data_IF_504015025960
#
_entry.id   IF_504015025960
#
_cell.length_a   1.000
_cell.length_b   1.000
_cell.length_c   1.000
_cell.angle_alpha   90.00
_cell.angle_beta   90.00
_cell.angle_gamma   90.00
#
_symmetry.space_group_name_H-M   'P 1'
#
loop_
_entity.id
_entity.type
_entity.pdbx_description
1 polymer ?
#
# COMPACT_ATOMS: atom_id res chain seq x y z
N UNK A 1 44.55 13.25 -41.04
CA UNK A 1 44.31 11.95 -39.77
C UNK A 1 43.98 10.82 -40.22
N UNK A 2 44.15 9.72 -40.28
CA UNK A 2 44.13 8.49 -40.56
C UNK A 2 42.19 8.22 -39.81
N UNK A 3 41.98 7.26 -40.20
CA UNK A 3 40.08 7.06 -40.30
C UNK A 3 40.44 6.67 -38.68
N UNK A 4 41.00 5.74 -38.42
CA UNK A 4 40.92 5.35 -37.05
C UNK A 4 41.44 6.51 -36.05
N UNK A 5 41.78 7.28 -36.48
CA UNK A 5 42.15 8.33 -35.22
C UNK A 5 40.74 9.47 -35.42
N UNK A 6 40.02 9.45 -36.38
CA UNK A 6 38.42 9.86 -36.23
C UNK A 6 37.51 9.14 -35.72
N UNK A 7 37.90 8.09 -35.20
CA UNK A 7 37.11 7.06 -34.72
C UNK A 7 37.47 7.02 -33.01
N UNK A 8 38.37 7.02 -32.76
CA UNK A 8 38.86 7.16 -31.43
C UNK A 8 38.60 8.86 -31.30
N UNK A 9 39.26 10.07 -31.61
CA UNK A 9 38.09 10.82 -32.01
C UNK A 9 36.59 10.93 -31.17
N UNK A 10 36.07 10.38 -32.22
CA UNK A 10 33.77 10.55 -31.69
C UNK A 10 33.84 9.94 -30.60
N UNK A 11 34.57 8.53 -30.35
CA UNK A 11 34.88 7.81 -29.42
C UNK A 11 34.43 8.50 -27.97
N UNK A 12 35.99 9.15 -27.84
CA UNK A 12 36.08 10.12 -26.53
C UNK A 12 34.95 10.59 -26.52
N UNK A 13 34.38 11.77 -27.50
CA UNK A 13 33.81 13.03 -27.58
C UNK A 13 31.63 12.34 -27.20
N UNK A 14 31.52 10.82 -27.84
CA UNK A 14 30.25 10.44 -27.35
C UNK A 14 30.87 10.28 -25.60
N UNK A 15 31.87 9.68 -24.82
CA UNK A 15 31.83 9.33 -23.85
C UNK A 15 31.87 10.65 -23.03
N UNK A 16 32.30 11.96 -23.47
CA UNK A 16 32.11 12.94 -22.54
C UNK A 16 30.57 13.58 -22.65
N UNK A 17 30.01 13.14 -23.78
CA UNK A 17 28.14 13.81 -24.03
C UNK A 17 27.56 12.50 -22.75
N UNK A 18 27.76 11.46 -22.81
CA UNK A 18 27.30 10.54 -21.70
C UNK A 18 27.77 10.72 -20.21
N UNK A 19 28.37 11.63 -20.25
CA UNK A 19 28.83 12.16 -18.88
C UNK A 19 27.75 13.05 -18.29
N UNK A 20 28.27 14.09 -18.99
CA UNK A 20 27.49 15.30 -18.92
C UNK A 20 26.14 15.21 -18.64
N UNK A 21 25.50 14.70 -20.14
CA UNK A 21 23.88 13.98 -19.99
C UNK A 21 23.51 13.32 -19.06
N UNK A 22 24.55 11.92 -18.13
CA UNK A 22 24.30 12.23 -16.76
C UNK A 22 24.19 13.00 -15.73
N UNK A 23 24.85 13.52 -16.44
CA UNK A 23 24.75 14.57 -14.84
C UNK A 23 24.03 15.58 -14.84
N UNK A 24 23.28 16.04 -16.09
CA UNK A 24 21.85 16.24 -16.12
C UNK A 24 20.82 15.94 -15.68
N UNK A 25 21.13 14.45 -16.27
CA UNK A 25 20.11 13.98 -15.57
C UNK A 25 19.95 13.73 -14.13
N UNK A 26 20.86 13.67 -13.40
CA UNK A 26 20.92 13.65 -11.88
C UNK A 26 20.06 15.21 -11.14
N UNK A 27 20.79 16.47 -11.84
CA UNK A 27 19.88 17.41 -11.58
C UNK A 27 18.23 17.50 -11.78
N UNK A 28 17.82 16.74 -12.87
CA UNK A 28 16.60 17.36 -13.18
C UNK A 28 15.55 15.88 -11.84
N UNK A 29 16.27 14.93 -11.80
CA UNK A 29 15.83 14.13 -10.86
C UNK A 29 15.39 14.46 -9.51
N UNK A 30 16.57 15.27 -8.72
CA UNK A 30 16.07 15.89 -7.90
C UNK A 30 15.01 17.61 -8.01
N UNK A 31 14.97 17.93 -9.36
CA UNK A 31 13.73 18.58 -9.49
C UNK A 31 12.14 17.85 -9.38
N UNK A 32 12.99 17.14 -9.72
CA UNK A 32 11.11 15.78 -10.24
C UNK A 32 10.81 15.60 -8.71
N UNK A 33 11.41 14.85 -8.18
CA UNK A 33 11.87 14.76 -6.42
C UNK A 33 10.61 16.10 -5.28
N UNK A 34 11.26 17.13 -6.24
CA UNK A 34 10.49 18.12 -5.17
C UNK A 34 9.19 18.36 -5.22
N UNK A 35 8.74 18.54 -6.81
CA UNK A 35 7.39 17.96 -7.57
C UNK A 35 6.64 16.73 -7.19
N UNK A 36 7.43 15.94 -6.99
CA UNK A 36 6.35 14.43 -6.83
C UNK A 36 5.95 14.82 -5.29
N UNK A 37 6.80 15.29 -4.39
CA UNK A 37 6.49 15.33 -3.04
C UNK A 37 5.61 16.41 -2.61
N UNK A 38 5.74 17.68 -3.55
CA UNK A 38 4.41 18.23 -3.19
C UNK A 38 3.19 18.14 -3.66
N UNK A 39 2.99 17.35 -4.65
CA UNK A 39 2.26 16.60 -4.97
C UNK A 39 1.21 15.38 -4.24
N UNK A 40 2.44 14.67 -3.95
CA UNK A 40 2.07 13.16 -3.24
C UNK A 40 1.68 14.03 -1.48
N UNK A 41 1.57 14.94 -0.74
CA UNK A 41 1.52 15.60 0.02
C UNK A 41 -0.32 15.85 0.17
N UNK A 42 -0.52 16.53 -1.20
CA UNK A 42 -1.61 17.14 -1.34
C UNK A 42 -2.27 16.07 -1.37
N UNK A 43 -2.12 15.42 -3.01
CA UNK A 43 -2.68 14.15 -3.33
C UNK A 43 -3.20 13.03 -2.23
N UNK A 44 -2.60 12.70 -0.78
CA UNK A 44 -2.87 11.58 0.00
C UNK A 44 -3.50 12.38 1.02
N UNK A 45 -3.54 13.83 1.31
CA UNK A 45 -4.43 14.26 2.02
C UNK A 45 -5.97 13.79 1.56
N UNK A 46 -6.11 14.33 0.31
CA UNK A 46 -7.33 14.07 -0.27
C UNK A 46 -8.28 13.42 -0.41
N UNK A 47 -6.81 12.44 -0.74
CA UNK A 47 -7.56 10.15 -0.55
C UNK A 47 -7.93 9.92 0.76
N UNK A 48 -7.27 10.26 1.39
CA UNK A 48 -7.55 9.75 2.94
C UNK A 48 -8.58 10.47 3.05
N UNK A 49 -9.00 11.64 3.05
CA UNK A 49 -10.10 12.32 3.14
C UNK A 49 -11.55 11.46 2.38
N UNK A 50 -11.44 11.07 1.22
CA UNK A 50 -12.52 10.60 0.99
C UNK A 50 -12.60 9.16 1.08
N UNK A 51 -11.69 8.64 1.97
CA UNK A 51 -11.92 7.06 2.54
C UNK A 51 -12.35 7.29 3.73
N UNK A 52 -12.38 8.38 4.75
CA UNK A 52 -13.35 8.81 5.50
C UNK A 52 -14.43 9.17 5.38
N UNK A 53 -14.82 9.72 4.21
CA UNK A 53 -15.95 10.59 3.96
C UNK A 53 -17.13 8.96 3.39
N UNK A 54 -16.09 7.86 3.04
CA UNK A 54 -16.94 6.79 2.53
C UNK A 54 -17.65 6.10 3.86
N UNK A 55 -16.97 6.24 4.94
CA UNK A 55 -16.97 5.69 6.45
C UNK A 55 -16.09 4.50 6.75
N UNK A 56 -14.76 4.73 6.14
CA UNK A 56 -13.80 3.36 6.80
C UNK A 56 -13.08 4.83 7.97
N UNK A 57 -13.12 3.56 9.16
CA UNK A 57 -12.80 4.35 10.43
C UNK A 57 -11.29 3.57 10.81
N UNK A 58 -11.02 2.61 10.13
CA UNK A 58 -9.52 1.95 10.55
C UNK A 58 -8.61 3.00 9.87
N UNK A 59 -7.19 2.40 10.71
CA UNK A 59 -5.58 2.65 10.17
C UNK A 59 -5.87 4.86 10.37
N UNK A 60 -6.46 4.53 11.98
CA UNK A 60 -6.25 5.98 12.60
C UNK A 60 -5.08 6.64 12.55
N UNK A 61 -3.62 5.78 12.47
CA UNK A 61 -2.65 5.89 12.34
C UNK A 61 -2.12 6.92 11.19
N UNK A 62 -3.01 7.31 9.86
CA UNK A 62 -2.60 7.55 8.87
C UNK A 62 -3.04 8.97 8.63
N UNK A 63 -4.05 9.96 9.91
CA UNK A 63 -4.09 11.15 9.75
C UNK A 63 -2.68 11.37 10.72
N UNK A 64 -2.27 10.90 11.42
CA UNK A 64 -0.73 11.93 12.41
C UNK A 64 0.41 11.37 11.57
N UNK A 65 0.74 10.14 10.44
CA UNK A 65 1.78 9.84 9.69
C UNK A 65 1.65 10.95 8.64
N UNK A 66 0.53 11.31 8.02
CA UNK A 66 0.27 12.53 6.85
C UNK A 66 0.78 13.85 7.73
N UNK A 67 0.02 14.15 8.80
CA UNK A 67 0.16 15.82 9.04
C UNK A 67 1.44 15.91 9.81
N UNK A 68 2.42 14.55 10.45
CA UNK A 68 3.75 14.87 10.27
C UNK A 68 4.60 14.91 9.43
N UNK A 69 4.33 14.26 8.33
CA UNK A 69 5.28 14.06 6.68
C UNK A 69 4.95 16.04 6.73
N UNK A 70 3.59 16.42 6.54
CA UNK A 70 3.46 17.19 5.57
C UNK A 70 3.85 18.87 6.72
N UNK A 71 3.91 18.37 7.78
CA UNK A 71 4.15 19.48 8.72
C UNK A 71 5.97 19.74 8.49
N UNK A 72 6.96 18.39 8.42
CA UNK A 72 7.82 18.27 8.45
C UNK A 72 8.38 18.82 6.93
N UNK A 73 8.01 18.30 5.63
CA UNK A 73 7.99 19.14 4.36
C UNK A 73 7.56 20.32 4.34
N UNK A 74 6.58 21.23 4.94
CA UNK A 74 6.76 22.55 4.72
C UNK A 74 7.62 23.16 5.38
N UNK A 75 8.32 22.47 6.72
CA UNK A 75 9.68 23.60 7.35
C UNK A 75 10.88 23.11 6.51
N UNK A 76 10.76 22.14 6.16
CA UNK A 76 12.01 21.43 5.73
C UNK A 76 12.49 21.90 4.00
N UNK A 77 11.22 21.89 3.16
CA UNK A 77 11.41 22.10 2.02
C UNK A 77 11.78 23.71 1.04
N UNK A 78 11.46 24.96 2.28
CA UNK A 78 12.39 26.04 1.55
C UNK A 78 13.34 25.99 1.62
N UNK A 79 14.12 25.51 2.74
CA UNK A 79 15.59 25.56 3.01
C UNK A 79 16.35 24.63 1.93
N UNK A 80 15.61 23.59 1.60
CA UNK A 80 16.23 22.10 0.41
C UNK A 80 16.45 23.15 -0.66
N UNK A 81 14.94 23.36 -1.48
CA UNK A 81 14.49 24.07 -2.52
C UNK A 81 16.02 25.29 -2.68
N UNK A 82 15.73 25.92 -1.78
CA UNK A 82 16.84 27.07 -1.70
C UNK A 82 17.95 26.64 -1.96
N UNK A 83 18.88 25.79 -1.20
CA UNK A 83 20.41 24.93 -1.66
C UNK A 83 20.21 24.79 -3.11
N UNK A 84 19.12 24.10 -3.59
CA UNK A 84 18.91 22.97 -4.72
C UNK A 84 19.37 24.51 -5.63
N UNK A 85 18.48 25.51 -5.75
CA UNK A 85 18.65 26.78 -6.78
C UNK A 85 20.06 27.58 -6.41
N UNK A 86 20.74 27.61 -5.36
CA UNK A 86 22.01 28.10 -5.01
C UNK A 86 22.95 27.39 -5.44
N UNK A 87 23.13 25.81 -5.43
CA UNK A 87 24.43 25.08 -5.44
C UNK A 87 24.28 23.81 -6.82
N UNK A 88 23.35 23.38 -7.11
CA UNK A 88 23.16 22.27 -8.50
C UNK A 88 22.93 22.69 -9.30
N UNK A 89 21.62 23.71 -9.29
CA UNK A 89 20.90 24.68 -10.76
C UNK A 89 21.18 25.33 -11.54
N UNK A 90 22.84 26.18 -10.98
CA UNK A 90 23.89 26.90 -11.81
C UNK A 90 24.31 26.03 -12.49
N UNK A 91 25.24 24.44 -11.77
CA UNK A 91 25.72 23.68 -12.73
C UNK A 91 25.25 23.11 -14.00
N UNK A 92 24.03 23.00 -13.92
CA UNK A 92 23.28 22.85 -15.42
C UNK A 92 23.42 24.20 -16.36
N UNK A 93 23.89 25.03 -16.13
CA UNK A 93 24.13 26.06 -16.99
C UNK A 93 25.59 25.71 -17.48
N UNK A 94 26.51 25.27 -16.84
CA UNK A 94 27.96 25.16 -16.88
C UNK A 94 28.26 23.38 -18.19
N UNK A 95 27.04 22.84 -17.71
CA UNK A 95 26.88 21.66 -18.35
C UNK A 95 26.68 21.94 -19.97
N UNK A 96 25.29 22.48 -20.20
CA UNK A 96 25.44 22.96 -21.46
C UNK A 96 26.15 24.13 -21.92
N UNK A 97 27.29 24.55 -21.21
CA UNK A 97 28.67 25.29 -21.87
C UNK A 97 29.40 23.97 -22.06
N UNK A 98 29.52 23.12 -21.84
CA UNK A 98 30.05 22.35 -22.49
C UNK A 98 30.14 20.78 -23.01
N UNK A 99 28.23 20.74 -23.04
CA UNK A 99 28.11 20.45 -24.48
C UNK A 99 27.89 21.05 -25.13
N UNK A 100 28.00 22.31 -25.96
CA UNK A 100 28.20 23.32 -26.81
C UNK A 100 29.43 23.15 -26.95
N UNK A 101 30.22 23.00 -26.78
CA UNK A 101 31.40 23.05 -26.79
C UNK A 101 31.80 21.70 -27.74
N UNK A 102 31.37 20.43 -26.83
CA UNK A 102 31.34 19.05 -27.26
C UNK A 102 30.98 18.67 -29.26
N UNK A 103 29.21 19.59 -29.09
CA UNK A 103 28.93 19.81 -30.57
C UNK A 103 29.81 21.12 -31.50
N UNK A 104 30.69 21.94 -31.04
CA UNK A 104 31.32 22.77 -31.92
C UNK A 104 32.60 21.91 -32.59
N UNK A 105 33.23 21.33 -31.20
CA UNK A 105 34.61 20.44 -31.91
C UNK A 105 34.49 19.05 -32.75
N UNK A 106 32.83 18.45 -32.72
CA UNK A 106 32.70 18.13 -33.59
C UNK A 106 32.39 18.46 -34.61
N UNK A 107 32.00 19.53 -35.06
CA UNK A 107 31.42 20.44 -36.52
C UNK A 107 33.06 20.95 -37.24
N UNK A 108 33.64 21.21 -36.66
CA UNK A 108 34.92 21.72 -36.67
C UNK A 108 36.03 20.53 -36.86
N UNK A 109 36.21 19.80 -37.66
CA UNK A 109 37.15 19.12 -38.05
C UNK A 109 38.35 19.49 -38.23
N UNK A 110 39.55 18.74 -37.31
CA UNK A 110 40.45 17.72 -37.60
C UNK A 110 42.18 18.22 -37.43
N UNK A 111 42.50 19.52 -36.40
CA UNK A 111 44.25 19.87 -36.06
C UNK A 111 44.22 19.33 -35.01
N UNK A 112 45.71 19.16 -34.67
CA UNK A 112 46.36 18.75 -33.64
C UNK A 112 45.76 19.48 -32.18
N UNK A 113 44.92 20.59 -32.78
CA UNK A 113 44.78 21.47 -31.54
C UNK A 113 43.28 20.37 -30.86
N UNK A 114 42.74 19.93 -31.73
CA UNK A 114 41.56 19.20 -31.34
C UNK A 114 41.30 17.82 -30.34
N UNK A 115 43.04 17.54 -30.31
CA UNK A 115 43.11 16.24 -29.49
C UNK A 115 43.39 17.09 -28.19
N UNK A 116 44.20 18.39 -27.94
CA UNK A 116 44.64 18.98 -26.95
C UNK A 116 43.69 19.47 -26.27
N UNK A 117 42.32 19.60 -26.89
CA UNK A 117 41.28 20.42 -26.50
C UNK A 117 40.18 19.25 -25.82
N UNK A 118 40.51 18.40 -26.62
CA UNK A 118 39.92 16.93 -25.91
C UNK A 118 39.51 16.55 -24.95
N UNK A 119 41.18 16.45 -24.25
CA UNK A 119 41.51 15.80 -22.70
C UNK A 119 41.11 16.74 -21.69
N UNK A 120 41.32 18.54 -21.87
CA UNK A 120 40.85 19.70 -20.81
C UNK A 120 39.35 19.58 -21.22
N UNK A 121 38.86 18.80 -22.02
CA UNK A 121 37.01 19.36 -22.05
C UNK A 121 37.19 17.45 -21.24
N UNK A 122 37.59 16.68 -21.36
CA UNK A 122 37.41 15.56 -20.45
C UNK A 122 37.36 15.92 -18.96
N UNK A 123 38.05 16.28 -18.86
CA UNK A 123 38.93 16.51 -17.43
C UNK A 123 37.63 17.12 -16.51
N UNK A 124 37.47 18.64 -17.70
CA UNK A 124 36.21 19.24 -16.83
C UNK A 124 34.85 18.89 -16.91
N UNK A 125 34.60 18.00 -17.80
CA UNK A 125 33.01 17.49 -17.70
C UNK A 125 33.32 16.36 -16.68
N UNK A 126 34.25 15.35 -16.26
CA UNK A 126 34.42 14.49 -15.31
C UNK A 126 34.32 15.23 -13.91
N UNK A 127 35.00 16.65 -13.74
CA UNK A 127 35.01 17.27 -12.85
C UNK A 127 33.77 17.62 -12.29
N UNK A 128 33.31 18.38 -13.24
CA UNK A 128 31.86 19.23 -13.14
C UNK A 128 30.92 17.86 -12.71
N UNK A 129 31.16 17.11 -13.80
CA UNK A 129 30.09 15.12 -12.65
C UNK A 129 30.29 15.06 -11.89
N UNK A 130 31.59 14.73 -11.13
CA UNK A 130 31.44 14.61 -9.72
C UNK A 130 31.21 15.28 -8.63
N UNK A 131 30.99 17.00 -8.81
CA UNK A 131 30.76 18.11 -8.20
C UNK A 131 28.85 18.12 -8.17
N UNK A 132 28.62 17.61 -9.47
CA UNK A 132 27.10 17.15 -9.48
C UNK A 132 26.42 16.16 -8.62
N UNK A 133 27.35 15.19 -9.11
CA UNK A 133 27.33 14.43 -7.69
C UNK A 133 27.03 14.44 -6.48
N UNK A 134 28.46 15.26 -6.14
CA UNK A 134 28.55 15.31 -4.09
C UNK A 134 27.50 16.41 -4.07
N UNK A 135 27.13 17.07 -4.72
CA UNK A 135 25.91 18.23 -4.56
C UNK A 135 24.22 17.96 -4.59
N UNK A 136 24.31 16.84 -5.51
CA UNK A 136 22.75 16.13 -5.42
C UNK A 136 22.63 15.31 -4.42
N UNK A 137 23.60 14.20 -4.22
CA UNK A 137 23.90 12.73 -3.20
C UNK A 137 23.21 13.91 -1.71
N UNK A 138 23.87 15.26 -1.43
CA UNK A 138 23.43 15.83 0.10
C UNK A 138 21.76 15.91 0.07
N UNK A 139 21.46 16.72 -1.13
CA UNK A 139 19.98 16.65 -0.86
C UNK A 139 19.38 15.59 -1.06
N UNK A 140 19.62 14.65 -2.04
CA UNK A 140 18.84 13.73 -2.34
C UNK A 140 18.84 12.85 -1.10
N UNK A 141 19.51 12.68 -0.04
CA UNK A 141 19.26 12.29 1.17
C UNK A 141 18.04 12.30 2.17
N UNK A 142 17.47 13.79 1.98
CA UNK A 142 17.03 13.96 2.94
C UNK A 142 15.33 13.65 1.99
N UNK A 143 15.61 13.93 0.57
CA UNK A 143 14.36 13.57 -0.51
C UNK A 143 13.95 12.34 -0.51
N UNK A 144 15.46 11.32 -0.36
CA UNK A 144 14.62 9.99 0.12
C UNK A 144 14.16 9.68 0.95
N UNK A 145 14.38 9.89 2.23
CA UNK A 145 13.78 10.01 3.65
C UNK A 145 11.85 10.21 3.38
N UNK A 146 11.30 11.45 2.99
CA UNK A 146 10.21 11.86 2.66
C UNK A 146 9.62 11.18 1.29
N UNK A 147 9.92 10.35 0.84
CA UNK A 147 10.01 9.49 -0.33
C UNK A 147 9.28 7.97 0.12
N UNK A 148 10.50 7.88 1.19
CA UNK A 148 10.09 6.70 2.22
C UNK A 148 8.98 6.89 2.91
N UNK A 149 8.47 7.65 3.34
CA UNK A 149 7.19 8.02 4.22
C UNK A 149 6.44 8.35 3.16
N UNK A 150 6.04 9.15 2.43
CA UNK A 150 5.09 8.85 1.25
C UNK A 150 4.60 7.28 0.71
N UNK A 151 5.58 6.46 0.13
CA UNK A 151 5.58 5.05 0.37
C UNK A 151 4.86 4.36 1.06
N UNK A 152 4.76 4.84 2.47
CA UNK A 152 4.27 3.90 3.48
C UNK A 152 2.99 4.35 3.60
N UNK A 153 2.88 5.58 3.45
CA UNK A 153 1.54 6.28 3.92
C UNK A 153 0.43 5.38 2.66
N UNK A 154 1.42 5.96 1.18
CA UNK A 154 0.42 5.40 -0.24
C UNK A 154 -0.06 3.91 -0.20
N UNK A 155 0.89 2.76 0.68
CA UNK A 155 0.77 1.63 0.89
C UNK A 155 -0.27 1.21 1.50
N UNK A 156 -0.54 2.17 2.37
CA UNK A 156 -1.52 1.58 3.89
C UNK A 156 -2.89 2.25 3.03
N UNK A 157 -2.81 3.35 2.36
CA UNK A 157 -4.06 4.40 1.86
C UNK A 157 -5.08 3.16 0.60
N UNK A 158 -4.00 2.59 -0.25
CA UNK A 158 -4.54 2.03 -1.33
C UNK A 158 -4.95 0.69 -0.64
N UNK A 159 -4.52 0.34 0.95
CA UNK A 159 -5.40 -1.18 1.31
C UNK A 159 -6.64 -0.36 1.78
N UNK A 160 -6.78 0.72 2.53
CA UNK A 160 -8.15 1.23 2.98
C UNK A 160 -8.95 1.68 1.64
N UNK A 161 -8.62 2.17 0.48
CA UNK A 161 -9.17 2.27 -0.86
C UNK A 161 -9.57 1.08 -1.13
N UNK A 162 -9.27 0.49 -1.25
CA UNK A 162 -9.57 -1.06 -2.14
C UNK A 162 -10.55 -2.02 -0.81
N UNK A 163 -10.22 -1.98 0.32
CA UNK A 163 -11.39 -2.04 1.22
C UNK A 163 -12.66 -1.49 1.12
N UNK A 164 -12.39 -0.36 1.21
CA UNK A 164 -13.89 0.54 0.80
C UNK A 164 -14.73 0.14 -0.56
N UNK A 165 -14.09 0.62 -1.33
CA UNK A 165 -14.36 -0.29 -2.99
C UNK A 165 -14.84 -1.95 -2.85
N UNK A 166 -14.44 -3.07 -1.89
CA UNK A 166 -15.25 -4.67 -2.14
C UNK A 166 -16.24 -4.33 -1.19
N UNK A 167 -16.28 -3.36 -0.21
CA UNK A 167 -17.38 -3.17 0.85
C UNK A 167 -18.64 -2.75 0.10
N UNK A 168 -18.36 -1.68 -0.65
CA UNK A 168 -19.48 -1.13 -1.44
C UNK A 168 -20.01 -2.03 -2.66
N UNK A 169 -19.36 -3.96 -2.59
CA UNK A 169 -19.79 -4.54 -2.99
C UNK A 169 -20.51 -5.81 -2.32
N UNK A 170 -20.77 -5.91 -1.13
CA UNK A 170 -21.15 -6.97 -0.10
C UNK A 170 -22.22 -6.86 -0.13
N UNK A 171 -22.85 -8.25 -0.71
CA UNK A 171 -24.27 -8.47 -0.26
C UNK A 171 -24.65 -8.54 1.24
N UNK A 172 -24.00 -8.50 2.36
CA UNK A 172 -24.24 -8.48 3.34
C UNK A 172 -24.14 -6.88 4.30
N UNK A 173 -25.52 -6.06 5.03
CA UNK A 173 -24.83 -5.52 5.40
C UNK A 173 -24.65 -5.25 6.93
N UNK A 174 -23.53 -4.32 7.46
CA UNK A 174 -23.12 -4.03 8.14
C UNK A 174 -23.96 -3.85 9.63
N UNK A 175 -23.39 -4.24 10.54
CA UNK A 175 -24.34 -4.10 11.81
C UNK A 175 -23.91 -2.78 12.68
N UNK A 176 -24.99 -2.08 13.38
CA UNK A 176 -24.68 -1.33 14.23
C UNK A 176 -23.31 -1.52 15.19
N UNK A 177 -22.46 -0.41 14.79
CA UNK A 177 -21.12 0.08 15.32
C UNK A 177 -20.33 -1.14 14.73
N UNK A 178 -20.33 -1.72 13.67
CA UNK A 178 -19.57 -2.33 12.86
C UNK A 178 -18.96 -1.80 11.99
N UNK A 179 -17.86 -1.89 11.77
CA UNK A 179 -16.95 -0.89 10.85
C UNK A 179 -16.09 -1.67 10.04
N UNK A 180 -15.77 -1.95 8.64
CA UNK A 180 -14.88 -2.50 7.86
C UNK A 180 -13.52 -1.82 8.42
N UNK A 181 -12.36 -2.70 8.31
CA UNK A 181 -11.25 -3.25 8.59
C UNK A 181 -10.58 -3.22 7.84
N UNK A 182 -10.28 -5.05 6.76
CA UNK A 182 -9.62 -5.00 6.13
C UNK A 182 -11.02 -5.81 4.81
N UNK A 183 -10.45 -5.67 3.53
CA UNK A 183 -11.38 -6.62 2.51
C UNK A 183 -10.24 -7.13 1.33
N UNK A 184 -10.14 -8.12 1.35
CA UNK A 184 -9.22 -8.63 0.25
C UNK A 184 -9.87 -9.63 -0.46
N UNK A 185 -9.51 -10.02 -1.81
CA UNK A 185 -9.92 -10.98 -2.82
C UNK A 185 -9.11 -12.10 -2.89
N UNK A 186 -9.90 -13.07 -2.73
CA UNK A 186 -9.07 -14.82 -2.75
C UNK A 186 -9.69 -15.73 -2.92
N UNK A 187 -9.72 -17.21 -2.93
CA UNK A 187 -10.35 -18.42 -3.17
C UNK A 187 -10.23 -19.11 -2.28
N UNK A 188 -11.62 -19.77 -1.86
CA UNK A 188 -11.23 -20.84 -0.73
C UNK A 188 -10.98 -21.94 -1.77
N UNK A 189 -10.16 -22.61 -0.46
CA UNK A 189 -9.81 -24.01 -0.99
C UNK A 189 -10.11 -25.27 -0.50
N UNK A 190 -11.23 -25.31 0.16
CA UNK A 190 -12.00 -26.32 0.40
C UNK A 190 -12.73 -27.25 0.31
N UNK A 191 -13.82 -27.96 0.34
CA UNK A 191 -13.97 -29.19 -0.59
C UNK A 191 -14.94 -28.50 -1.86
N UNK A 192 -15.67 -27.18 -1.84
CA UNK A 192 -15.87 -26.61 -2.89
C UNK A 192 -14.89 -25.70 -3.04
N UNK A 193 -14.07 -25.14 -4.19
CA UNK A 193 -13.46 -24.11 -4.48
C UNK A 193 -14.11 -23.10 -5.23
N UNK A 194 -14.02 -21.88 -4.64
CA UNK A 194 -15.03 -20.49 -5.08
C UNK A 194 -14.16 -19.25 -5.00
N UNK A 195 -13.87 -18.45 -5.81
CA UNK A 195 -13.68 -17.07 -6.03
C UNK A 195 -14.23 -16.19 -5.14
N UNK A 196 -13.91 -15.27 -4.32
CA UNK A 196 -14.80 -14.42 -3.33
C UNK A 196 -13.84 -13.14 -2.81
N UNK A 197 -14.29 -12.47 -2.08
CA UNK A 197 -13.98 -11.83 -0.83
C UNK A 197 -13.85 -12.09 0.56
N UNK A 198 -12.59 -11.92 1.24
CA UNK A 198 -12.09 -12.08 2.83
C UNK A 198 -12.71 -10.68 3.16
N UNK A 199 -13.65 -10.19 3.98
CA UNK A 199 -13.81 -9.60 4.57
C UNK A 199 -13.93 -9.05 6.42
N UNK A 200 -12.72 -8.44 6.52
CA UNK A 200 -12.66 -8.28 8.16
C UNK A 200 -13.33 -7.04 8.75
N UNK A 201 -13.95 -7.32 9.40
CA UNK A 201 -14.58 -5.75 10.54
C UNK A 201 -13.69 -6.20 11.91
N UNK A 202 -14.27 -4.98 12.42
CA UNK A 202 -13.83 -4.77 13.78
C UNK A 202 -14.72 -6.05 14.45
N UNK A 203 -15.36 -6.57 14.31
CA UNK A 203 -16.82 -7.40 14.66
C UNK A 203 -16.53 -9.05 14.51
N UNK A 204 -16.77 -9.30 12.77
CA UNK A 204 -16.61 -10.60 11.97
C UNK A 204 -15.69 -10.59 11.32
N UNK A 205 -15.41 -11.77 10.80
CA UNK A 205 -14.74 -12.42 9.39
C UNK A 205 -16.05 -13.13 8.85
N UNK A 206 -16.10 -12.44 7.62
CA UNK A 206 -16.82 -12.93 6.29
C UNK A 206 -16.15 -13.41 5.12
N UNK A 207 -16.51 -14.46 4.71
CA UNK A 207 -15.72 -15.16 2.85
C UNK A 207 -17.19 -15.00 2.78
N UNK A 208 -17.17 -13.95 1.36
CA UNK A 208 -18.38 -14.24 0.01
C UNK A 208 -18.14 -14.69 -0.77
N UNK A 209 -18.39 -16.05 -1.41
CA UNK A 209 -18.09 -16.55 -3.06
C UNK A 209 -18.62 -15.64 -3.82
N UNK A 210 -18.18 -15.36 -4.76
CA UNK A 210 -18.48 -14.73 -6.13
C UNK A 210 -18.43 -16.13 -7.10
N UNK A 211 -19.90 -16.13 -7.86
CA UNK A 211 -20.32 -17.11 -9.02
C UNK A 211 -20.85 -16.34 -10.08
N UNK A 212 -20.34 -16.62 -11.56
CA UNK A 212 -20.62 -16.06 -12.83
C UNK A 212 -21.84 -17.10 -12.96
N UNK A 213 -22.76 -16.26 -13.15
CA UNK A 213 -24.19 -16.97 -13.66
C UNK A 213 -24.65 -16.20 -14.76
N UNK A 214 -24.37 -17.18 -16.13
CA UNK A 214 -24.81 -16.97 -17.29
C UNK A 214 -26.13 -16.61 -17.53
N UNK A 215 -26.54 -15.56 -18.05
CA UNK A 215 -28.19 -14.89 -17.82
C UNK A 215 -28.80 -15.72 -19.32
N UNK A 216 -27.52 -15.54 -20.25
CA UNK A 216 -27.88 -15.48 -21.57
C UNK A 216 -27.06 -16.14 -22.55
N UNK A 217 -27.06 -17.13 -23.51
CA UNK A 217 -26.00 -18.07 -24.33
C UNK A 217 -27.17 -17.78 -25.99
N UNK A 218 -26.15 -17.63 -27.19
CA UNK A 218 -26.38 -17.42 -28.05
C UNK A 218 -25.41 -18.54 -28.70
N UNK A 219 -25.75 -19.45 -29.37
CA UNK A 219 -24.87 -20.63 -30.17
C UNK A 219 -23.63 -20.75 -29.24
N UNK A 220 -23.91 -21.01 -28.25
CA UNK A 220 -23.19 -21.84 -27.17
C UNK A 220 -22.44 -21.11 -26.39
N UNK A 221 -22.36 -19.92 -26.97
CA UNK A 221 -21.19 -18.75 -26.40
C UNK A 221 -22.37 -17.65 -25.26
N UNK A 222 -22.01 -17.18 -23.82
CA UNK A 222 -22.01 -16.65 -22.95
C UNK A 222 -22.36 -14.99 -23.48
N UNK A 223 -23.47 -14.73 -24.07
CA UNK A 223 -23.44 -12.84 -24.44
C UNK A 223 -23.65 -11.91 -22.85
N UNK A 224 -24.62 -13.07 -21.81
CA UNK A 224 -24.67 -12.05 -21.07
C UNK A 224 -24.62 -12.45 -19.69
N UNK A 225 -23.80 -12.56 -18.41
CA UNK A 225 -23.51 -12.76 -17.41
C UNK A 225 -23.58 -11.82 -16.25
N UNK A 226 -23.89 -12.12 -14.75
CA UNK A 226 -24.20 -11.74 -13.75
C UNK A 226 -23.48 -12.26 -12.68
N UNK A 227 -22.97 -11.14 -11.76
CA UNK A 227 -21.93 -11.81 -10.64
C UNK A 227 -23.13 -11.84 -9.37
N UNK A 228 -23.52 -12.83 -9.09
CA UNK A 228 -24.29 -13.50 -7.87
C UNK A 228 -22.59 -13.59 -6.96
N UNK A 229 -23.19 -12.87 -5.64
CA UNK A 229 -22.49 -12.70 -4.63
C UNK A 229 -23.06 -13.62 -3.35
N UNK A 230 -22.76 -14.66 -2.39
CA UNK A 230 -23.24 -15.61 -1.74
C UNK A 230 -22.25 -15.60 -0.26
N UNK A 231 -22.70 -14.74 1.16
CA UNK A 231 -21.79 -15.89 2.35
C UNK A 231 -21.66 -17.15 2.07
N UNK A 232 -20.27 -17.37 2.24
CA UNK A 232 -20.55 -18.83 2.50
C UNK A 232 -19.61 -19.17 3.86
N UNK A 233 -18.90 -17.92 4.55
CA UNK A 233 -18.61 -18.07 5.85
C UNK A 233 -19.18 -16.74 6.64
N UNK A 234 -19.31 -16.37 7.69
CA UNK A 234 -19.61 -16.17 8.78
C UNK A 234 -19.13 -16.88 10.28
N UNK A 235 -18.14 -15.83 11.03
CA UNK A 235 -17.74 -16.00 11.99
C UNK A 235 -17.18 -14.70 12.86
N UNK A 236 -17.83 -14.19 14.21
CA UNK A 236 -17.12 -13.82 14.98
C UNK A 236 -15.52 -13.68 14.86
N UNK A 237 -15.00 -12.29 15.02
CA UNK A 237 -13.77 -12.19 14.65
C UNK A 237 -13.07 -12.87 15.94
N UNK A 238 -13.57 -12.91 17.09
CA UNK A 238 -12.58 -13.47 18.57
C UNK A 238 -12.98 -15.12 18.19
N UNK A 239 -13.94 -15.20 17.07
CA UNK A 239 -13.61 -17.09 16.94
C UNK A 239 -12.42 -17.72 16.20
N UNK A 240 -12.05 -16.19 15.38
CA UNK A 240 -10.33 -16.99 14.42
C UNK A 240 -9.10 -16.58 15.95
N UNK A 241 -8.57 -17.99 15.76
CA UNK A 241 -7.82 -18.68 16.85
C UNK A 241 -6.30 -17.71 15.94
N UNK A 242 -6.30 -18.15 14.81
CA UNK A 242 -5.02 -17.77 14.01
C UNK A 242 -4.97 -17.91 12.61
N UNK A 243 -4.39 -16.54 11.98
CA UNK A 243 -4.10 -16.85 10.30
C UNK A 243 -2.78 -17.15 10.46
N UNK A 244 -2.42 -18.56 9.76
CA UNK A 244 -1.49 -18.23 9.08
C UNK A 244 -0.63 -18.40 7.61
N UNK A 245 0.32 -17.67 6.94
CA UNK A 245 0.67 -17.69 6.05
C UNK A 245 1.53 -19.33 5.66
N UNK A 246 1.16 -19.54 4.35
CA UNK A 246 1.39 -21.05 4.50
C UNK A 246 1.62 -21.00 2.39
N UNK A 247 1.92 -22.38 1.94
CA UNK A 247 1.09 -22.63 0.38
C UNK A 247 0.03 -23.47 0.30
N UNK A 248 -0.58 -23.09 -0.29
CA UNK A 248 -2.47 -23.71 -0.86
C UNK A 248 -2.06 -23.73 -1.83
N UNK A 249 -3.09 -25.35 -2.24
CA UNK A 249 -2.91 -26.03 -3.28
C UNK A 249 -1.63 -26.97 -3.61
N UNK A 250 -1.77 -27.85 -4.71
CA UNK A 250 -0.81 -28.54 -5.49
C UNK A 250 0.12 -28.01 -5.97
N UNK A 251 0.21 -26.52 -6.36
CA UNK A 251 1.05 -25.58 -7.21
C UNK A 251 1.77 -24.91 -6.66
N UNK A 252 2.13 -24.60 -5.08
CA UNK A 252 2.70 -23.97 -4.58
C UNK A 252 2.42 -22.34 -4.62
N UNK A 253 0.59 -21.94 -4.64
CA UNK A 253 0.25 -20.75 -4.82
C UNK A 253 0.41 -20.57 -2.65
N UNK A 254 0.87 -19.08 -2.50
CA UNK A 254 0.71 -18.66 -1.55
C UNK A 254 -0.56 -18.45 -1.05
N UNK A 255 -1.16 -18.39 0.39
CA UNK A 255 -2.22 -18.20 0.98
C UNK A 255 -1.88 -18.26 2.13
N UNK A 256 -3.74 -18.01 3.02
CA UNK A 256 -3.57 -17.92 4.16
C UNK A 256 -4.21 -19.26 4.51
N UNK A 257 -3.90 -19.66 6.05
CA UNK A 257 -5.22 -20.96 6.57
C UNK A 257 -5.34 -20.40 7.48
N UNK A 258 -6.71 -20.30 7.95
CA UNK A 258 -7.47 -19.42 8.98
C UNK A 258 -8.01 -20.81 9.88
N UNK A 259 -7.85 -20.67 11.20
CA UNK A 259 -7.94 -21.27 12.30
C UNK A 259 -8.93 -21.23 13.19
N UNK A 260 -9.44 -21.87 13.38
CA UNK A 260 -11.23 -21.71 14.49
C UNK A 260 -10.44 -22.19 15.84
N UNK A 261 -10.96 -21.36 17.17
CA UNK A 261 -11.13 -22.39 18.41
C UNK A 261 -11.74 -23.42 18.60
N UNK A 262 -11.09 -24.10 18.95
CA UNK A 262 -11.74 -25.48 19.41
C UNK A 262 -12.97 -25.08 19.83
N UNK A 263 -13.89 -26.53 19.74
CA UNK A 263 -15.53 -26.70 19.78
C UNK A 263 -16.38 -25.50 18.71
N UNK A 264 -16.17 -24.97 17.79
CA UNK A 264 -16.78 -24.15 17.17
C UNK A 264 -17.01 -25.37 15.65
N UNK A 265 -16.67 -26.56 16.11
CA UNK A 265 -16.48 -27.82 14.82
C UNK A 265 -16.02 -27.27 13.31
N UNK A 266 -15.02 -26.34 13.30
CA UNK A 266 -14.56 -25.52 12.08
C UNK A 266 -13.48 -26.15 11.87
N UNK A 267 -12.97 -26.81 10.67
CA UNK A 267 -11.80 -27.23 10.13
C UNK A 267 -10.77 -26.18 9.88
N UNK A 268 -9.70 -26.06 9.93
CA UNK A 268 -8.71 -25.67 9.28
C UNK A 268 -9.14 -24.85 7.80
N UNK A 269 -9.48 -23.50 7.40
CA UNK A 269 -9.87 -23.47 6.08
C UNK A 269 -8.94 -22.88 5.41
N UNK A 270 -8.17 -22.74 4.10
CA UNK A 270 -7.18 -22.48 3.45
C UNK A 270 -7.74 -21.21 2.11
N UNK A 271 -7.04 -20.19 2.09
CA UNK A 271 -7.55 -19.48 0.98
C UNK A 271 -6.20 -18.93 0.60
N UNK A 272 -6.64 -18.96 -1.00
CA UNK A 272 -5.40 -18.85 -1.82
C UNK A 272 -6.01 -17.35 -2.31
N UNK A 273 -4.61 -16.55 -1.84
CA UNK A 273 -4.42 -14.77 -1.98
C UNK A 273 -3.25 -14.55 -2.79
N UNK A 274 -2.63 -13.16 -2.77
CA UNK A 274 -1.59 -13.24 -3.61
C UNK A 274 -0.35 -12.91 -1.80
N UNK A 275 0.69 -13.25 -2.28
CA UNK A 275 1.91 -12.97 -1.51
C UNK A 275 1.76 -12.28 -0.80
N UNK A 276 2.08 -11.13 -0.96
CA UNK A 276 1.84 -9.50 -0.17
C UNK A 276 0.60 -9.52 0.70
N UNK A 277 -0.57 -9.90 -0.08
CA UNK A 277 -1.81 -9.61 0.93
C UNK A 277 -1.65 -10.76 2.14
N UNK A 278 -1.35 -11.99 2.15
CA UNK A 278 -1.43 -12.73 3.80
C UNK A 278 -0.59 -12.07 4.29
N UNK A 279 0.60 -11.07 4.17
CA UNK A 279 0.88 -10.18 4.94
C UNK A 279 -0.09 -9.40 5.60
N UNK A 280 -0.20 -8.80 4.84
CA UNK A 280 -1.48 -7.66 5.04
C UNK A 280 -2.76 -8.40 5.59
N UNK A 281 -3.17 -9.65 5.52
CA UNK A 281 -4.16 -10.31 6.02
C UNK A 281 -3.63 -10.27 7.80
N UNK A 282 -2.28 -11.30 7.92
CA UNK A 282 -1.75 -11.40 9.29
C UNK A 282 -1.72 -10.34 10.50
N UNK A 283 -1.44 -9.01 9.57
CA UNK A 283 -1.05 -7.84 9.90
C UNK A 283 -2.42 -7.14 10.28
N UNK A 284 -3.59 -7.40 9.90
CA UNK A 284 -4.94 -6.13 10.07
C UNK A 284 -5.78 -7.16 11.15
N UNK A 285 -5.08 -9.05 11.18
CA UNK A 285 -5.93 -9.80 12.33
C UNK A 285 -5.27 -8.89 13.35
N UNK A 286 -3.79 -9.32 13.93
CA UNK A 286 -3.47 -8.63 14.88
C UNK A 286 -3.45 -7.16 15.36
N UNK A 287 -3.94 -6.17 14.55
CA UNK A 287 -4.22 -5.14 14.47
C UNK A 287 -5.65 -4.99 15.22
N UNK A 288 -6.59 -6.07 14.65
CA UNK A 288 -7.84 -5.69 15.25
C UNK A 288 -8.18 -7.14 16.27
N UNK A 289 -7.52 -8.27 16.79
CA UNK A 289 -7.38 -9.28 18.17
C UNK A 289 -7.20 -7.92 18.80
N UNK A 290 -5.64 -7.18 18.47
CA UNK A 290 -4.97 -6.46 19.92
C UNK A 290 -5.48 -5.34 20.30
N UNK A 291 -6.94 -4.87 19.38
CA UNK A 291 -7.84 -3.70 19.59
C UNK A 291 -7.77 -2.26 19.18
N UNK A 292 -6.44 -2.30 18.60
CA UNK A 292 -6.01 -1.04 17.62
C UNK A 292 -7.31 -0.80 16.84
N UNK A 293 -7.73 -1.65 16.27
CA UNK A 293 -8.49 -1.50 15.25
C UNK A 293 -10.17 -0.51 15.66
N UNK A 294 -10.67 -1.19 16.92
CA UNK A 294 -11.51 -0.19 17.99
C UNK A 294 -11.00 0.65 18.37
N UNK A 295 -9.65 1.44 18.67
CA UNK A 295 -9.38 2.69 19.44
C UNK A 295 -9.14 3.54 18.27
N UNK A 296 -9.09 3.20 16.87
CA UNK A 296 -8.94 3.98 15.66
C UNK A 296 -10.56 4.25 15.63
N UNK A 297 -11.17 3.45 15.65
CA UNK A 297 -12.57 3.46 14.77
C UNK A 297 -13.51 4.91 15.71
N UNK A 298 -13.26 4.50 17.23
CA UNK A 298 -13.68 4.67 18.35
C UNK A 298 -12.95 6.83 18.41
N UNK A 299 -12.08 6.75 18.06
CA UNK A 299 -11.33 8.04 17.79
C UNK A 299 -11.83 8.95 16.67
N UNK A 300 -12.10 7.75 15.27
CA UNK A 300 -12.28 8.61 13.81
C UNK A 300 -13.51 8.94 13.84
N UNK A 301 -14.73 8.20 14.74
CA UNK A 301 -15.92 8.15 14.53
C UNK A 301 -16.32 9.52 15.65
N UNK A 302 -15.71 9.37 16.63
CA UNK A 302 -15.83 10.56 17.66
C UNK A 302 -16.67 9.70 18.88
N UNK A 303 -16.83 8.42 18.99
CA UNK A 303 -17.42 7.33 20.05
C UNK A 303 -16.71 6.84 20.75
N UNK A 304 -16.83 7.04 22.15
CA UNK A 304 -16.18 6.67 23.57
C UNK A 304 -15.91 5.41 23.26
N UNK A 305 -14.49 4.31 23.25
CA UNK A 305 -14.48 3.04 23.37
C UNK A 305 -15.18 2.09 24.67
N UNK A 306 -15.99 1.45 24.21
CA UNK A 306 -16.69 0.20 24.91
C UNK A 306 -16.09 -0.16 25.69
N UNK A 307 -15.99 0.00 26.76
CA UNK A 307 -15.22 -0.35 27.82
C UNK A 307 -15.45 -2.25 27.52
N UNK A 308 -13.70 -2.61 27.66
CA UNK A 308 -14.06 -4.55 27.54
C UNK A 308 -15.04 -4.92 28.14
N UNK A 309 -16.22 -6.03 27.95
CA UNK A 309 -16.89 -6.15 28.98
C UNK A 309 -17.05 -6.91 30.37
N UNK A 310 -16.74 -5.85 31.51
CA UNK A 310 -16.57 -6.64 32.79
C UNK A 310 -17.58 -7.93 32.66
N UNK A 311 -16.30 -8.87 33.23
CA UNK A 311 -17.29 -9.92 33.37
C UNK A 311 -18.53 -10.06 34.22
N UNK A 312 -19.85 -10.33 33.29
CA UNK A 312 -20.95 -10.26 33.80
C UNK A 312 -21.31 -11.76 33.74
N UNK A 313 -22.08 -12.21 35.31
CA UNK A 313 -22.39 -13.49 34.57
C UNK A 313 -23.89 -13.54 33.81
N UNK A 314 -23.93 -13.82 32.27
CA UNK A 314 -24.41 -13.55 31.54
C UNK A 314 -25.57 -14.89 31.86
N UNK A 315 -27.14 -14.71 32.13
CA UNK A 315 -28.57 -15.59 32.15
C UNK A 315 -29.11 -15.61 31.44
N UNK A 316 -29.68 -16.96 31.22
CA UNK A 316 -30.59 -16.64 30.00
C UNK A 316 -31.99 -16.05 30.37
N UNK A 317 -32.51 -15.27 30.07
CA UNK A 317 -33.95 -14.41 30.32
C UNK A 317 -34.97 -15.63 30.31
N UNK A 318 -35.12 -16.78 29.44
CA UNK A 318 -36.57 -17.57 29.53
C UNK A 318 -36.31 -18.64 31.02
N UNK A 319 -34.79 -18.92 31.07
CA UNK A 319 -34.26 -20.18 32.17
C UNK A 319 -33.84 -20.08 33.44
N UNK A 320 -33.69 -18.24 33.17
CA UNK A 320 -32.31 -17.83 34.13
C UNK A 320 -31.36 -18.54 34.50
N UNK A 321 -30.59 -20.16 33.72
CA UNK A 321 -29.77 -20.72 33.97
C UNK A 321 -28.21 -19.41 32.96
N UNK A 322 -27.22 -19.59 33.83
CA UNK A 322 -26.07 -19.17 33.64
C UNK A 322 -25.43 -19.62 32.34
N UNK A 323 -24.96 -18.19 31.04
CA UNK A 323 -24.15 -18.76 30.35
C UNK A 323 -22.88 -19.40 30.62
N UNK A 324 -21.91 -20.10 30.39
CA UNK A 324 -20.85 -20.59 31.13
C UNK A 324 -19.89 -20.46 30.46
N UNK A 325 -20.08 -20.77 28.77
CA UNK A 325 -19.42 -20.84 27.75
C UNK A 325 -18.38 -19.55 27.42
N UNK A 326 -16.77 -19.95 26.63
CA UNK A 326 -16.40 -18.37 26.30
C UNK A 326 -17.12 -17.45 25.55
N UNK A 327 -17.29 -15.77 25.39
CA UNK A 327 -17.59 -15.01 24.69
C UNK A 327 -16.64 -14.75 23.91
N UNK A 328 -17.20 -14.67 22.35
CA UNK A 328 -16.17 -13.91 21.89
C UNK A 328 -16.26 -13.15 21.03
N UNK A 329 -14.87 -11.96 20.73
CA UNK A 329 -15.16 -10.59 20.44
C UNK A 329 -15.76 -10.73 18.92
N UNK A 330 -16.82 -9.79 19.34
CA UNK A 330 -17.91 -9.42 17.94
C UNK A 330 -19.05 -10.41 18.01
N UNK A 331 -19.24 -11.46 19.45
CA UNK A 331 -20.83 -11.93 18.97
C UNK A 331 -21.56 -11.02 20.04
N UNK A 332 -22.57 -11.05 19.32
CA UNK A 332 -23.90 -10.10 19.89
C UNK A 332 -24.90 -11.12 20.66
N UNK A 333 -24.99 -12.59 19.80
CA UNK A 333 -25.96 -13.42 20.50
C UNK A 333 -25.17 -14.95 20.64
N UNK A 334 -26.13 -15.88 21.70
CA UNK A 334 -25.56 -16.77 22.03
C UNK A 334 -26.93 -17.36 22.46
N UNK A 335 -26.84 -18.86 22.32
CA UNK A 335 -27.70 -20.04 22.43
C UNK A 335 -27.71 -20.39 23.94
N UNK A 336 -28.59 -20.62 24.81
CA UNK A 336 -28.39 -20.82 26.13
C UNK A 336 -28.83 -22.76 26.06
N UNK A 337 -27.71 -23.19 26.12
CA UNK A 337 -27.83 -24.51 26.28
C UNK A 337 -28.62 -25.95 26.83
N UNK A 338 -29.62 -24.61 27.79
CA UNK A 338 -30.84 -25.42 28.63
C UNK A 338 -32.22 -25.58 27.40
N UNK A 339 -32.44 -24.25 27.25
CA UNK A 339 -33.74 -24.15 26.62
C UNK A 339 -33.82 -23.48 25.36
N UNK A 340 -32.41 -23.92 24.67
CA UNK A 340 -32.24 -23.30 23.39
C UNK A 340 -32.89 -21.75 23.16
N UNK A 341 -33.46 -20.85 23.74
CA UNK A 341 -33.42 -19.27 23.87
C UNK A 341 -31.92 -18.56 23.50
N UNK A 342 -32.42 -17.75 22.57
CA UNK A 342 -30.92 -16.71 22.13
C UNK A 342 -30.89 -16.09 22.93
N UNK A 343 -29.14 -15.50 23.41
CA UNK A 343 -29.39 -14.36 24.77
C UNK A 343 -28.61 -13.23 23.98
N UNK A 344 -29.50 -12.00 24.48
CA UNK A 344 -28.92 -10.92 23.52
C UNK A 344 -27.08 -10.69 24.27
N UNK A 345 -26.23 -10.34 24.07
CA UNK A 345 -24.97 -10.13 24.92
C UNK A 345 -24.37 -8.61 24.51
N UNK A 346 -24.95 -7.55 23.80
CA UNK A 346 -24.54 -6.19 24.00
C UNK A 346 -24.29 -5.20 24.82
#
# INVERSE_FOLDING_TARGET
MAFQDREALNAKLRAIEMELSSALAAINDVENKFAHIDEAVTSLSSRLATVRGRGYAAMGHLEKSLDLMKNRWMEVSPALKQDFYSTVQPLSVQIRGLQAEVKRLRSGFGGVLGWASIGTLSAEASTLRARVSAETARINVSLNDFLGSINAIDRDLKIAEKTVELFSFASFPLRPDESPVLAIEGKIMGKEKCDGTLYFTNQRFIFEGKREVVLEKKLFIATKKRTERTVLMEQPIGALQEILKGRVGLVAWTGIYIRFKPGLGSEETPFDVKDWEADVVTRFFQYIIGGEADRDIAKIKGITPKEAPTIRVIRCPNCGAPYTKELYKGQTFVQCEYCGTSIMIS
#
